data_IF_102083869865
#
_entry.id   IF_102083869865
#
_cell.length_a   1.000
_cell.length_b   1.000
_cell.length_c   1.000
_cell.angle_alpha   90.00
_cell.angle_beta   90.00
_cell.angle_gamma   90.00
#
_symmetry.space_group_name_H-M   'P 1'
#
loop_
_entity.id
_entity.type
_entity.pdbx_description
1 polymer ?
#
# COMPACT_ATOMS: atom_id res chain seq x y z
N UNK A 1 -2.08 -17.47 6.70
CA UNK A 1 -1.42 -16.40 6.71
C UNK A 1 -2.36 -15.37 7.10
N UNK A 2 -2.87 -14.63 8.27
CA UNK A 2 -3.95 -14.10 8.49
C UNK A 2 -4.21 -12.71 7.53
N UNK A 3 -3.30 -12.12 7.01
CA UNK A 3 -3.71 -11.25 5.80
C UNK A 3 -4.64 -11.96 4.84
N UNK A 4 -4.25 -13.13 4.46
CA UNK A 4 -5.18 -13.21 3.18
C UNK A 4 -6.65 -13.69 4.13
N UNK A 5 -6.74 -14.18 4.99
CA UNK A 5 -7.97 -14.63 5.81
C UNK A 5 -9.11 -13.30 5.55
N UNK A 6 -8.18 -12.15 5.99
CA UNK A 6 -8.39 -10.88 6.39
C UNK A 6 -9.11 -9.91 5.38
N UNK A 7 -8.37 -10.27 4.06
CA UNK A 7 -8.74 -9.88 2.88
C UNK A 7 -10.02 -10.21 2.02
N UNK A 8 -9.79 -11.83 2.28
CA UNK A 8 -11.34 -12.69 1.86
C UNK A 8 -11.98 -12.59 2.66
N UNK A 9 -12.43 -12.54 3.81
CA UNK A 9 -13.54 -11.72 4.86
C UNK A 9 -13.36 -10.55 4.25
N UNK A 10 -13.07 -9.42 4.28
CA UNK A 10 -13.31 -8.31 4.50
C UNK A 10 -14.17 -8.29 2.28
N UNK A 11 -13.66 -9.11 1.04
CA UNK A 11 -14.35 -9.41 -0.17
C UNK A 11 -15.45 -9.60 0.33
N UNK A 12 -15.82 -10.66 0.73
CA UNK A 12 -17.34 -11.49 1.10
C UNK A 12 -18.15 -10.62 1.75
N UNK A 13 -17.79 -9.77 2.94
CA UNK A 13 -18.61 -8.59 3.45
C UNK A 13 -18.83 -7.60 2.48
N UNK A 14 -17.65 -6.58 1.77
CA UNK A 14 -18.21 -5.90 0.64
C UNK A 14 -19.34 -6.50 -0.57
N UNK A 15 -18.63 -8.02 -0.77
CA UNK A 15 -20.01 -8.04 -1.94
C UNK A 15 -21.53 -8.95 -1.28
N UNK A 16 -21.42 -9.20 0.25
CA UNK A 16 -22.38 -9.16 0.97
C UNK A 16 -23.28 -7.76 0.87
N UNK A 17 -22.54 -6.78 1.24
CA UNK A 17 -23.17 -5.07 1.52
C UNK A 17 -23.12 -4.38 0.31
N UNK A 18 -22.76 -4.54 -1.28
CA UNK A 18 -22.77 -3.82 -2.14
C UNK A 18 -24.75 -3.99 -2.44
N UNK A 19 -25.00 -5.50 -2.89
CA UNK A 19 -26.80 -5.35 -3.43
C UNK A 19 -27.37 -4.44 -2.54
N UNK A 20 -26.93 -3.86 -1.81
CA UNK A 20 -28.08 -3.16 -0.57
C UNK A 20 -27.85 -1.45 -0.93
N UNK A 21 -26.64 -0.96 -1.10
CA UNK A 21 -25.91 0.20 -1.13
C UNK A 21 -26.06 0.71 -2.59
N UNK A 22 -25.79 -0.42 -3.81
CA UNK A 22 -25.46 0.41 -5.23
C UNK A 22 -26.46 -0.38 -5.76
N UNK A 23 -26.30 -0.17 -7.09
CA UNK A 23 -27.14 -0.60 -8.50
C UNK A 23 -25.49 -1.25 -9.97
N UNK A 24 -25.53 -2.60 -10.05
CA UNK A 24 -24.88 -2.89 -11.04
C UNK A 24 -25.13 -2.32 -12.40
N UNK A 25 -26.06 -1.73 -12.94
CA UNK A 25 -26.28 -1.66 -13.87
C UNK A 25 -25.82 -0.29 -14.90
N UNK A 26 -25.19 0.46 -14.29
CA UNK A 26 -23.92 1.25 -14.96
C UNK A 26 -22.51 0.56 -14.76
N UNK A 27 -22.54 -0.44 -14.47
CA UNK A 27 -21.34 -1.13 -14.35
C UNK A 27 -20.53 -2.09 -15.58
N UNK A 28 -20.06 -1.10 -16.64
CA UNK A 28 -19.85 -2.07 -17.78
C UNK A 28 -18.01 -2.71 -17.61
N UNK A 29 -18.39 -3.95 -17.81
CA UNK A 29 -16.81 -4.98 -17.80
C UNK A 29 -16.18 -4.67 -19.20
N UNK A 30 -15.76 -3.23 -19.16
CA UNK A 30 -14.83 -3.18 -20.17
C UNK A 30 -13.38 -2.70 -19.69
N UNK A 31 -12.05 -2.70 -20.42
CA UNK A 31 -10.94 -3.09 -20.20
C UNK A 31 -10.51 -1.34 -19.42
N UNK A 32 -11.41 -0.53 -19.21
CA UNK A 32 -11.14 0.56 -18.58
C UNK A 32 -11.91 0.34 -16.81
N UNK A 33 -12.53 -0.97 -16.86
CA UNK A 33 -12.70 -1.14 -15.40
C UNK A 33 -11.17 -2.65 -14.96
N UNK A 34 -11.34 -3.23 -16.29
CA UNK A 34 -10.49 -4.61 -16.34
C UNK A 34 -9.30 -4.34 -15.78
N UNK A 35 -8.08 -3.26 -16.47
CA UNK A 35 -7.11 -2.88 -15.82
C UNK A 35 -6.59 -2.41 -14.82
N UNK A 36 -7.61 -1.11 -14.08
CA UNK A 36 -7.61 -0.56 -13.22
C UNK A 36 -7.32 -1.81 -12.01
N UNK A 37 -8.41 -2.47 -11.97
CA UNK A 37 -8.54 -4.00 -11.10
C UNK A 37 -7.64 -4.49 -11.07
N UNK A 38 -7.08 -5.18 -11.67
CA UNK A 38 -5.76 -5.92 -12.25
C UNK A 38 -4.55 -5.55 -11.41
N UNK A 39 -4.32 -4.35 -12.09
CA UNK A 39 -3.42 -3.34 -11.20
C UNK A 39 -3.49 -3.10 -9.77
N UNK A 40 -4.65 -2.70 -9.62
CA UNK A 40 -4.59 -3.10 -7.85
C UNK A 40 -4.79 -3.89 -7.15
N UNK A 41 -5.53 -5.19 -7.55
CA UNK A 41 -5.59 -6.37 -6.98
C UNK A 41 -4.16 -7.61 -7.02
N UNK A 42 -3.12 -7.30 -8.15
CA UNK A 42 -1.98 -7.94 -8.75
C UNK A 42 -0.67 -7.33 -8.21
N UNK A 43 0.20 -6.53 -8.74
CA UNK A 43 0.68 -5.96 -8.46
C UNK A 43 0.97 -4.80 -6.69
N UNK A 44 -0.84 -4.43 -6.52
CA UNK A 44 -0.33 -3.42 -5.57
C UNK A 44 -0.57 -4.31 -4.18
N UNK A 45 -2.08 -5.20 -4.17
CA UNK A 45 -2.25 -5.63 -2.91
C UNK A 45 -1.08 -7.54 -2.98
N UNK A 46 -1.42 -8.22 -4.15
CA UNK A 46 -0.72 -10.10 -4.09
C UNK A 46 0.37 -9.56 -4.14
N UNK A 47 1.46 -8.93 -4.93
CA UNK A 47 2.58 -8.66 -4.75
C UNK A 47 3.52 -7.51 -3.80
N UNK A 48 2.87 -6.91 -2.87
CA UNK A 48 3.49 -6.24 -2.36
C UNK A 48 3.13 -6.96 -1.11
N UNK A 49 2.32 -7.67 -0.60
CA UNK A 49 2.14 -8.61 0.75
C UNK A 49 2.96 -9.83 0.50
N UNK A 50 3.00 -10.32 -0.61
CA UNK A 50 4.11 -11.54 -0.90
C UNK A 50 5.62 -10.63 0.17
N UNK A 51 6.03 -9.58 -0.96
CA UNK A 51 7.22 -9.32 -0.52
C UNK A 51 7.32 -8.74 0.67
N UNK A 52 6.21 -8.02 1.67
CA UNK A 52 6.26 -7.69 2.72
C UNK A 52 6.24 -8.68 3.29
N UNK A 53 5.85 -10.11 3.32
CA UNK A 53 6.11 -11.16 4.02
C UNK A 53 7.41 -11.77 4.08
N UNK A 54 7.98 -12.06 2.75
CA UNK A 54 9.15 -11.81 2.38
C UNK A 54 10.03 -11.83 2.87
N UNK A 55 10.42 -9.92 3.44
CA UNK A 55 11.12 -9.50 4.24
C UNK A 55 11.24 -9.89 5.61
N UNK A 56 10.20 -9.46 6.25
CA UNK A 56 9.62 -10.31 7.49
C UNK A 56 10.27 -11.31 8.09
N UNK A 57 10.15 -12.27 7.11
CA UNK A 57 10.81 -13.90 7.51
C UNK A 57 12.51 -13.46 7.47
N UNK A 58 12.77 -12.94 6.84
CA UNK A 58 14.41 -12.35 6.51
C UNK A 58 15.11 -11.20 7.66
N UNK A 59 14.64 -10.34 7.69
CA UNK A 59 15.02 -9.32 8.55
C UNK A 59 13.94 -9.33 9.89
N UNK A 60 14.91 -8.75 10.95
CA UNK A 60 13.89 -7.84 12.62
C UNK A 60 12.62 -7.56 12.30
N UNK A 61 11.29 -8.01 12.51
CA UNK A 61 10.13 -7.40 12.88
C UNK A 61 9.81 -5.78 12.42
N UNK A 62 10.75 -5.32 13.59
CA UNK A 62 10.29 -3.64 13.34
C UNK A 62 11.18 -3.30 12.57
N UNK A 63 12.21 -3.70 11.61
CA UNK A 63 13.48 -3.08 10.84
C UNK A 63 12.04 -3.47 9.27
N UNK A 64 11.78 -5.06 9.39
CA UNK A 64 11.04 -4.94 8.20
C UNK A 64 9.68 -4.63 8.06
N UNK A 65 8.98 -4.30 9.19
CA UNK A 65 7.68 -3.08 9.06
C UNK A 65 8.21 -1.69 8.79
N UNK A 66 9.21 -0.98 9.22
CA UNK A 66 9.65 -0.05 9.15
C UNK A 66 9.24 0.59 7.74
N UNK A 67 9.78 -0.27 6.65
CA UNK A 67 9.70 0.11 5.29
C UNK A 67 7.83 0.56 4.39
N UNK A 68 7.43 -0.29 5.34
CA UNK A 68 5.85 -0.23 5.36
C UNK A 68 5.75 1.83 5.74
N UNK A 69 6.33 2.35 6.21
CA UNK A 69 6.27 4.03 6.81
C UNK A 69 6.78 4.48 5.56
N UNK A 70 6.98 3.91 4.22
CA UNK A 70 8.12 4.77 3.20
C UNK A 70 6.85 4.84 2.39
N UNK A 71 5.79 4.38 2.84
CA UNK A 71 4.45 4.30 1.73
C UNK A 71 4.01 5.99 0.94
N UNK A 72 3.94 6.85 1.97
CA UNK A 72 3.62 8.29 2.01
C UNK A 72 4.91 9.26 1.21
N UNK A 73 6.12 8.48 1.40
CA UNK A 73 7.27 9.04 0.81
C UNK A 73 6.92 8.95 -0.51
N UNK A 74 6.54 7.72 -0.87
CA UNK A 74 6.26 7.64 -2.84
C UNK A 74 5.77 7.60 -3.04
N UNK A 75 4.10 7.76 -2.17
CA UNK A 75 3.17 8.57 -2.73
C UNK A 75 2.81 9.96 -3.29
N UNK A 76 4.05 10.50 -2.45
CA UNK A 76 4.40 11.82 -2.91
C UNK A 76 5.27 11.94 -4.35
N UNK A 77 5.72 11.09 -3.90
CA UNK A 77 6.92 11.10 -5.46
C UNK A 77 6.41 10.63 -6.41
N UNK A 78 5.62 9.54 -6.39
CA UNK A 78 4.66 9.05 -7.62
C UNK A 78 3.45 10.05 -8.08
N UNK A 79 3.40 11.18 -7.00
CA UNK A 79 1.93 11.86 -7.42
C UNK A 79 3.00 13.10 -8.32
N UNK A 80 4.42 13.46 -7.90
CA UNK A 80 4.87 14.13 -8.98
C UNK A 80 4.85 13.93 -10.05
N UNK A 81 6.16 12.22 -10.19
CA UNK A 81 6.23 11.82 -11.62
C UNK A 81 5.44 12.03 -12.63
N UNK A 82 4.44 10.88 -12.14
CA UNK A 82 3.21 10.62 -12.77
C UNK A 82 2.02 11.23 -12.69
N UNK A 83 1.52 12.07 -11.99
CA UNK A 83 0.63 12.93 -11.80
C UNK A 83 0.65 14.40 -12.49
N UNK A 84 2.06 14.50 -12.40
CA UNK A 84 2.98 15.91 -12.23
C UNK A 84 2.60 17.02 -11.43
N UNK A 85 1.97 16.87 -10.22
CA UNK A 85 1.98 17.55 -9.59
C UNK A 85 3.44 18.46 -8.94
N UNK A 86 3.17 19.36 -8.54
CA UNK A 86 4.22 20.36 -8.12
C UNK A 86 4.55 20.35 -6.81
N UNK A 87 5.62 19.49 -5.89
CA UNK A 87 6.31 19.63 -4.88
C UNK A 87 6.05 20.74 -3.98
N UNK A 88 5.47 20.88 -3.23
CA UNK A 88 5.55 22.37 -2.33
C UNK A 88 6.36 22.12 -1.11
N UNK A 89 6.19 23.12 -0.50
CA UNK A 89 7.36 23.24 0.66
C UNK A 89 6.89 21.59 2.03
N UNK A 90 5.76 22.18 1.91
CA UNK A 90 5.39 21.11 2.91
C UNK A 90 5.43 19.55 2.63
N UNK A 91 5.34 19.30 1.48
CA UNK A 91 5.74 17.57 0.84
C UNK A 91 7.10 17.58 1.25
N UNK A 92 7.88 18.14 0.87
CA UNK A 92 9.48 17.89 0.75
C UNK A 92 9.69 17.76 2.60
N UNK A 93 8.91 19.00 3.53
CA UNK A 93 9.28 18.27 5.11
C UNK A 93 9.33 17.67 5.36
N UNK A 94 7.81 16.85 4.63
CA UNK A 94 7.16 16.06 5.26
C UNK A 94 7.68 14.99 4.75
N UNK A 95 8.01 14.30 3.38
CA UNK A 95 9.07 13.56 2.82
C UNK A 95 10.14 13.09 3.76
N UNK A 96 10.98 14.40 4.07
CA UNK A 96 12.46 14.38 4.73
C UNK A 96 12.34 13.95 6.35
N UNK A 97 11.04 14.19 6.82
CA UNK A 97 10.64 13.56 8.37
C UNK A 97 10.57 12.10 8.22
N UNK A 98 9.67 11.61 7.12
CA UNK A 98 9.73 10.08 6.71
C UNK A 98 10.87 9.13 6.45
N UNK A 99 11.80 9.89 5.98
CA UNK A 99 13.09 9.26 6.07
C UNK A 99 13.84 9.04 6.69
N UNK A 100 13.96 10.54 7.71
CA UNK A 100 14.72 10.37 8.87
C UNK A 100 14.26 9.59 10.05
N UNK A 101 12.53 9.58 10.06
CA UNK A 101 12.11 8.47 10.96
C UNK A 101 12.35 6.96 10.75
N UNK A 102 12.21 6.75 9.44
CA UNK A 102 12.76 5.43 9.09
C UNK A 102 14.39 5.11 9.16
N UNK A 103 14.71 5.86 8.74
CA UNK A 103 16.69 5.67 9.32
C UNK A 103 16.73 5.70 10.58
N UNK A 104 16.23 6.38 11.59
CA UNK A 104 16.19 5.93 12.98
C UNK A 104 15.57 5.05 13.48
N UNK A 105 14.43 4.79 12.85
CA UNK A 105 13.96 2.94 13.44
C UNK A 105 14.57 1.98 12.88
N UNK A 106 15.11 1.60 11.89
CA UNK A 106 16.17 1.04 11.08
C UNK A 106 17.74 0.77 12.17
N UNK A 107 18.16 1.63 12.28
CA UNK A 107 19.37 2.19 13.24
C UNK A 107 19.16 1.49 14.66
N UNK A 108 18.24 1.18 15.01
CA UNK A 108 18.00 0.62 16.56
C UNK A 108 18.20 -0.83 16.09
N UNK A 109 20.06 -1.29 16.49
CA UNK A 109 19.55 -2.45 16.88
C UNK A 109 20.09 -2.28 17.61
N UNK A 110 19.19 -2.76 18.70
CA UNK A 110 19.37 -3.58 20.66
C UNK A 110 20.40 -4.62 19.79
N UNK A 111 21.77 -4.44 20.34
CA UNK A 111 22.58 -5.31 20.54
C UNK A 111 21.76 -5.86 21.93
N UNK A 112 21.42 -7.21 22.05
CA UNK A 112 21.46 -8.07 23.27
C UNK A 112 21.19 -9.54 22.52
#
# INVERSE_FOLDING_TARGET
>A
MLVALQISFSAVCLHAAVPFLEDWSDTALNWGLILPLLYAGIPSLAVTFYLFASVLRRAPAIQGAAVAYLTPFFGVLFSWVLVGDRLGRVEMVGGLLVIVGVAVLSSDRKET
#
